data_IF_079398118578
#
_entry.id   IF_079398118578
#
_cell.length_a   1.000
_cell.length_b   1.000
_cell.length_c   1.000
_cell.angle_alpha   90.00
_cell.angle_beta   90.00
_cell.angle_gamma   90.00
#
_symmetry.space_group_name_H-M   'P 1'
#
loop_
_entity.id
_entity.type
_entity.pdbx_description
1 polymer ?
#
# COMPACT_ATOMS: atom_id res chain seq x y z
N UNK A 1 -10.21 -5.55 -0.37
CA UNK A 1 -8.52 -6.03 0.61
C UNK A 1 -9.08 -6.35 2.47
N UNK A 2 -8.30 -7.10 3.00
CA UNK A 2 -8.77 -7.07 4.38
C UNK A 2 -7.65 -6.39 5.20
N UNK A 3 -7.60 -6.12 6.56
CA UNK A 3 -6.20 -6.22 6.85
C UNK A 3 -6.05 -7.59 7.80
N UNK A 4 -5.07 -7.55 7.56
CA UNK A 4 -4.04 -8.67 8.18
C UNK A 4 -3.57 -9.40 6.98
N UNK A 5 -4.09 -8.70 5.65
CA UNK A 5 -4.14 -9.31 4.36
C UNK A 5 -2.47 -9.28 3.79
N UNK A 6 -1.88 -9.92 3.04
CA UNK A 6 -0.90 -9.92 2.50
C UNK A 6 -0.99 -9.21 1.07
N UNK A 7 -0.01 -7.80 0.78
CA UNK A 7 -0.47 -7.55 -0.40
C UNK A 7 1.11 -6.86 -1.17
N UNK A 8 1.06 -6.70 -2.55
CA UNK A 8 2.41 -6.62 -3.22
C UNK A 8 2.28 -4.70 -3.76
N UNK A 9 2.71 -4.06 -3.65
CA UNK A 9 3.27 -2.81 -4.00
C UNK A 9 3.43 -3.12 -5.63
N UNK A 10 2.45 -2.57 -6.66
CA UNK A 10 2.30 -3.06 -7.79
C UNK A 10 2.74 -1.95 -8.69
N UNK A 11 2.20 -0.96 -8.69
CA UNK A 11 2.54 0.55 -9.04
C UNK A 11 2.35 1.97 -8.24
N UNK A 12 2.78 3.04 -8.73
CA UNK A 12 2.41 4.33 -8.16
C UNK A 12 1.95 4.93 -8.38
N UNK A 13 0.57 5.89 -8.25
CA UNK A 13 0.10 7.10 -8.80
C UNK A 13 0.45 8.18 -9.67
N UNK A 14 1.93 8.52 -8.36
CA UNK A 14 1.84 10.05 -8.08
C UNK A 14 3.53 9.83 -7.94
N UNK A 15 3.86 11.00 -8.01
CA UNK A 15 5.16 11.10 -7.45
C UNK A 15 5.08 11.02 -5.32
N UNK A 16 6.23 10.57 -5.28
CA UNK A 16 6.04 9.85 -3.87
C UNK A 16 7.81 10.06 -3.28
N UNK A 17 7.91 10.28 -2.24
CA UNK A 17 9.33 10.32 -1.53
C UNK A 17 10.08 8.78 -1.77
N UNK A 18 11.51 9.03 -1.85
CA UNK A 18 12.31 7.83 -2.31
C UNK A 18 11.76 7.00 -1.27
N UNK A 19 11.65 6.92 -0.17
CA UNK A 19 11.30 5.81 0.60
C UNK A 19 10.02 5.29 0.19
N UNK A 20 9.36 5.66 -0.30
CA UNK A 20 7.75 5.03 -1.12
C UNK A 20 8.08 4.63 -1.70
N UNK A 21 9.21 4.80 -3.04
CA UNK A 21 9.37 4.36 -4.29
C UNK A 21 10.26 2.78 -4.03
N UNK A 22 10.80 2.99 -3.22
CA UNK A 22 11.51 1.57 -2.74
C UNK A 22 10.59 0.82 -1.99
N UNK A 23 9.34 0.87 -1.85
CA UNK A 23 8.62 0.14 -1.95
C UNK A 23 8.16 -0.95 -3.21
N UNK A 24 8.18 -0.09 -4.33
CA UNK A 24 7.44 -0.81 -5.28
C UNK A 24 7.66 -2.36 -5.64
N UNK A 25 7.51 -3.34 -6.05
CA UNK A 25 7.42 -4.70 -6.14
C UNK A 25 7.49 -5.20 -4.41
N UNK A 26 7.25 -4.86 -3.48
CA UNK A 26 7.66 -5.47 -2.12
C UNK A 26 6.06 -6.03 -1.56
N UNK A 27 6.06 -6.98 -0.81
CA UNK A 27 5.01 -7.10 0.08
C UNK A 27 5.41 -6.56 1.46
N UNK A 28 3.52 -5.88 2.10
CA UNK A 28 3.52 -5.63 3.02
C UNK A 28 2.22 -6.38 3.83
N UNK A 29 1.79 -5.69 4.23
CA UNK A 29 0.71 -6.51 5.26
C UNK A 29 -0.59 -5.36 5.79
N UNK A 30 -1.70 -5.48 5.25
CA UNK A 30 -2.84 -4.29 5.44
C UNK A 30 -2.88 -4.03 6.85
N UNK A 31 -2.95 -2.92 7.37
CA UNK A 31 -3.29 -2.14 8.56
C UNK A 31 -4.33 -1.61 9.07
N UNK A 32 -4.74 -1.08 8.11
CA UNK A 32 -6.09 -0.29 8.31
C UNK A 32 -6.29 0.26 7.09
N UNK A 33 -7.53 1.02 6.51
CA UNK A 33 -8.56 1.70 5.20
C UNK A 33 -9.13 2.93 5.91
N UNK A 34 -8.94 3.50 4.85
CA UNK A 34 -9.85 4.51 4.71
C UNK A 34 -10.40 4.66 3.33
N UNK A 35 -11.96 5.62 3.36
CA UNK A 35 -11.96 6.33 1.99
C UNK A 35 -11.56 7.61 1.81
N UNK A 36 -10.85 7.71 0.49
CA UNK A 36 -10.65 9.22 0.52
C UNK A 36 -11.57 9.68 -0.73
N UNK A 37 -12.14 10.68 -0.17
CA UNK A 37 -13.45 11.21 -1.22
C UNK A 37 -12.80 11.73 -2.59
N UNK A 38 -13.43 10.97 -3.71
CA UNK A 38 -12.76 11.37 -4.99
C UNK A 38 -11.73 10.81 -5.35
N UNK A 39 -11.01 9.97 -4.51
CA UNK A 39 -9.68 9.07 -5.18
C UNK A 39 -9.81 7.43 -5.20
N UNK A 40 -10.52 7.04 -4.07
CA UNK A 40 -11.34 5.71 -3.87
C UNK A 40 -10.25 5.40 -2.63
N UNK A 41 -9.74 3.86 -2.22
CA UNK A 41 -10.03 3.31 -0.86
C UNK A 41 -8.49 3.43 -0.83
N UNK A 42 -8.05 3.90 0.42
CA UNK A 42 -6.33 4.22 0.64
C UNK A 42 -6.36 2.73 1.57
N UNK A 43 -4.98 2.48 2.05
CA UNK A 43 -4.60 1.09 2.65
C UNK A 43 -3.61 1.32 3.14
N UNK A 44 -3.55 1.72 4.16
CA UNK A 44 -2.21 1.54 5.23
C UNK A 44 -1.66 -0.15 5.43
N UNK A 45 -0.32 0.11 4.49
CA UNK A 45 0.60 -0.85 4.84
C UNK A 45 1.98 -0.81 5.56
N UNK A 46 2.13 -2.00 6.21
CA UNK A 46 3.39 -2.30 6.90
C UNK A 46 4.21 -2.93 6.44
N UNK A 47 5.55 -2.74 6.42
CA UNK A 47 6.58 -4.14 5.59
C UNK A 47 7.21 -4.16 7.00
N UNK A 48 8.12 -5.19 6.62
CA UNK A 48 9.21 -5.97 7.34
C UNK A 48 10.03 -5.18 8.05
N UNK A 49 10.47 -3.81 7.37
CA UNK A 49 11.56 -2.90 8.00
C UNK A 49 10.67 -2.05 8.87
N UNK A 50 9.63 -1.96 9.10
CA UNK A 50 8.77 -1.44 10.27
C UNK A 50 7.92 -0.24 9.28
N UNK A 51 8.51 0.39 7.96
CA UNK A 51 8.44 1.37 7.57
C UNK A 51 6.43 0.97 7.28
N UNK A 52 5.54 2.19 6.98
CA UNK A 52 4.27 1.88 7.04
C UNK A 52 3.58 3.03 6.38
N UNK A 53 3.18 3.18 5.30
CA UNK A 53 2.77 4.16 4.35
C UNK A 53 1.24 3.95 3.65
N UNK A 54 0.59 4.83 3.14
CA UNK A 54 -0.95 4.84 3.16
C UNK A 54 -0.69 4.26 0.74
N UNK A 55 -0.88 3.46 0.76
CA UNK A 55 -1.58 3.14 -0.60
C UNK A 55 -2.51 3.11 -1.11
N UNK A 56 -2.75 3.89 -2.30
CA UNK A 56 -4.73 3.22 -3.25
C UNK A 56 -4.83 1.86 -3.35
N UNK A 57 -5.58 1.42 -3.43
CA UNK A 57 -6.25 -0.23 -3.41
C UNK A 57 -5.41 -0.29 -4.81
N UNK A 58 -5.72 0.41 -6.14
CA UNK A 58 -5.09 0.19 -6.83
C UNK A 58 -3.38 0.53 -7.56
N UNK A 59 -3.12 0.47 -6.40
CA UNK A 59 -1.33 0.47 -6.70
C UNK A 59 -1.02 -0.65 -5.86
N UNK A 60 -2.21 -1.66 -5.28
CA UNK A 60 -2.00 -2.37 -4.69
C UNK A 60 -2.11 -4.08 -5.50
N UNK A 61 -1.53 -5.16 -5.20
CA UNK A 61 -2.34 -6.25 -5.55
C UNK A 61 -2.03 -7.75 -4.64
N UNK A 62 -2.90 -8.45 -4.46
CA UNK A 62 -3.22 -9.46 -3.81
C UNK A 62 -2.16 -10.04 -3.58
N UNK A 63 -1.37 -10.96 -2.77
CA UNK A 63 0.23 -11.60 -2.48
C UNK A 63 -0.10 -13.36 -1.63
N UNK A 64 -0.50 -14.25 -2.49
CA UNK A 64 -0.79 -15.52 -2.24
C UNK A 64 0.74 -16.14 -1.62
#
# INVERSE_FOLDING_TARGET
MEIGQKVRVRRLRDRVPPAVVKKLGQVGVVRDFKVVDGKGLGLLIQFDDQFATWFFEDELEQYN
#
